data_IF_594753343459
#
_entry.id   IF_594753343459
#
_cell.length_a   1.000
_cell.length_b   1.000
_cell.length_c   1.000
_cell.angle_alpha   90.00
_cell.angle_beta   90.00
_cell.angle_gamma   90.00
#
_symmetry.space_group_name_H-M   'P 1'
#
loop_
_entity.id
_entity.type
_entity.pdbx_description
1 polymer ?
#
# COMPACT_ATOMS: atom_id res chain seq x y z
N UNK A 1 -14.39 -5.53 9.78
CA UNK A 1 -13.58 -5.80 9.18
C UNK A 1 -13.09 -5.27 7.92
N UNK A 2 -12.04 -5.08 7.69
CA UNK A 2 -11.65 -4.66 6.38
C UNK A 2 -11.82 -5.08 5.36
N UNK A 3 -12.39 -4.48 4.12
CA UNK A 3 -12.73 -5.23 3.29
C UNK A 3 -12.18 -5.15 1.74
N UNK A 4 -11.64 -5.69 1.55
CA UNK A 4 -10.60 -6.22 0.48
C UNK A 4 -11.23 -6.16 -0.68
N UNK A 5 -10.25 -5.87 -1.98
CA UNK A 5 -11.18 -6.21 -3.30
C UNK A 5 -10.09 -7.45 -4.80
N UNK A 6 -10.71 -7.81 -5.08
CA UNK A 6 -10.30 -9.27 -5.93
C UNK A 6 -8.69 -8.56 -6.48
N UNK A 7 -8.75 -7.23 -6.63
CA UNK A 7 -7.47 -6.56 -7.72
C UNK A 7 -6.45 -6.92 -6.41
N UNK A 8 -6.17 -6.93 -4.81
CA UNK A 8 -5.54 -6.72 -3.93
C UNK A 8 -4.66 -7.92 -3.65
N UNK A 9 -3.57 -7.64 -3.62
CA UNK A 9 -2.29 -9.14 -2.68
C UNK A 9 -2.17 -8.53 -1.20
N UNK A 10 -2.10 -9.88 -0.57
CA UNK A 10 -1.62 -9.98 0.35
C UNK A 10 -0.61 -8.73 0.87
N UNK A 11 0.54 -8.98 -0.04
CA UNK A 11 1.41 -7.25 0.47
C UNK A 11 0.74 -5.99 0.60
N UNK A 12 -0.94 -5.93 -0.02
CA UNK A 12 -0.79 -4.43 0.23
C UNK A 12 -1.76 -3.89 1.18
N UNK A 13 -2.48 -4.99 2.06
CA UNK A 13 -2.81 -4.03 3.22
C UNK A 13 -1.45 -3.64 4.28
N UNK A 14 -0.35 -5.14 4.25
CA UNK A 14 1.16 -4.49 4.57
C UNK A 14 1.73 -3.40 4.35
N UNK A 15 1.68 -3.10 3.02
CA UNK A 15 2.30 -1.90 2.29
C UNK A 15 1.81 -0.47 2.95
N UNK A 16 0.06 -0.67 2.88
CA UNK A 16 -0.72 0.27 3.62
C UNK A 16 -0.65 0.65 4.77
N UNK A 17 -0.47 -0.51 5.70
CA UNK A 17 -0.03 -0.25 7.47
C UNK A 17 1.01 0.20 7.51
N UNK A 18 2.44 -0.29 6.77
CA UNK A 18 3.98 0.60 7.06
C UNK A 18 3.63 1.87 7.25
N UNK A 19 3.06 2.44 5.85
CA UNK A 19 2.76 3.82 5.76
C UNK A 19 2.38 4.62 6.64
N UNK A 20 1.31 4.02 7.25
CA UNK A 20 0.80 4.68 8.19
C UNK A 20 1.07 4.60 9.54
N UNK A 21 2.04 3.45 9.66
CA UNK A 21 2.76 3.54 11.28
C UNK A 21 3.71 4.31 10.78
N UNK A 22 4.49 4.17 9.76
CA UNK A 22 5.82 4.53 10.15
C UNK A 22 5.96 6.08 8.52
N UNK A 23 5.41 6.82 8.37
CA UNK A 23 4.78 7.88 7.57
C UNK A 23 5.73 7.50 6.16
N UNK A 24 5.61 8.57 5.39
CA UNK A 24 6.18 8.38 3.78
C UNK A 24 7.70 7.73 3.68
N UNK A 25 7.61 6.52 2.73
CA UNK A 25 8.83 5.88 2.13
C UNK A 25 8.58 5.22 0.67
N UNK A 26 9.78 5.10 0.28
CA UNK A 26 10.57 4.52 -1.01
C UNK A 26 10.06 3.10 -0.88
N UNK A 27 9.62 2.21 -2.07
CA UNK A 27 9.23 1.11 -1.97
C UNK A 27 10.26 -0.28 -1.61
N UNK A 28 11.98 0.16 -1.72
CA UNK A 28 13.14 -0.38 -0.89
C UNK A 28 13.18 -0.41 0.06
N UNK A 29 12.70 0.70 1.11
CA UNK A 29 12.70 0.93 2.08
C UNK A 29 11.40 0.49 3.48
N UNK A 30 10.36 0.50 2.26
CA UNK A 30 8.92 -0.16 2.85
C UNK A 30 9.44 -1.71 2.88
N UNK A 31 10.24 -2.77 1.43
CA UNK A 31 10.29 -4.28 1.50
C UNK A 31 11.77 -4.06 2.58
N UNK A 32 12.18 -3.50 3.07
CA UNK A 32 13.98 -3.60 4.61
C UNK A 32 12.54 -3.87 5.77
N UNK A 33 11.81 -2.88 6.17
CA UNK A 33 10.86 -2.21 6.79
C UNK A 33 9.90 -3.70 7.21
N UNK A 34 9.34 -3.85 6.45
CA UNK A 34 8.63 -5.50 6.13
C UNK A 34 9.29 -6.88 6.50
N UNK A 35 10.47 -7.04 6.12
CA UNK A 35 11.53 -8.03 6.08
C UNK A 35 11.44 -8.33 7.58
N UNK A 36 11.90 -7.27 8.49
CA UNK A 36 12.33 -7.03 9.82
C UNK A 36 10.51 -7.41 10.53
N UNK A 37 9.79 -7.33 9.80
CA UNK A 37 8.62 -7.89 10.68
C UNK A 37 8.60 -9.95 10.85
N UNK A 38 8.87 -10.14 9.46
CA UNK A 38 9.22 -11.90 9.56
C UNK A 38 9.49 -12.39 8.17
N UNK A 39 9.84 -12.98 8.14
CA UNK A 39 10.50 -13.81 6.44
C UNK A 39 9.12 -13.75 5.70
N UNK A 40 7.88 -14.14 5.80
CA UNK A 40 6.76 -14.15 5.30
C UNK A 40 6.63 -12.89 4.72
N UNK A 41 7.54 -12.28 5.15
CA UNK A 41 6.89 -10.88 4.49
C UNK A 41 8.35 -10.20 3.81
N UNK A 42 9.09 -10.87 3.50
CA UNK A 42 10.22 -10.73 2.57
C UNK A 42 10.61 -10.35 1.20
N UNK A 43 9.45 -9.65 0.53
CA UNK A 43 9.18 -9.12 -0.88
C UNK A 43 10.31 -8.51 -1.50
N UNK A 44 10.37 -9.01 -2.82
CA UNK A 44 11.11 -8.59 -3.81
C UNK A 44 10.92 -7.04 -3.97
N UNK A 45 11.70 -5.84 -3.85
CA UNK A 45 11.60 -4.91 -3.46
C UNK A 45 10.66 -3.89 -5.01
N UNK A 46 11.21 -4.56 -6.55
CA UNK A 46 10.47 -4.22 -7.22
C UNK A 46 8.77 -4.89 -7.13
N UNK A 47 8.51 -6.09 -6.84
CA UNK A 47 7.27 -6.18 -6.91
C UNK A 47 6.38 -4.93 -5.54
N UNK A 48 7.29 -5.13 -4.18
CA UNK A 48 6.64 -4.00 -3.72
C UNK A 48 6.22 -2.46 -4.16
N UNK A 49 6.95 -1.94 -4.89
CA UNK A 49 7.32 -0.83 -5.65
C UNK A 49 6.15 -1.05 -6.92
N UNK A 50 5.31 -2.02 -7.34
CA UNK A 50 4.62 -2.28 -8.46
C UNK A 50 2.80 -2.29 -7.60
N UNK A 51 3.31 -3.01 -6.59
CA UNK A 51 1.86 -2.82 -5.34
C UNK A 51 1.60 -1.65 -5.17
N UNK A 52 2.61 -0.10 -5.02
CA UNK A 52 2.66 1.00 -4.30
C UNK A 52 1.86 1.56 -5.58
N UNK A 53 2.55 1.10 -6.65
CA UNK A 53 1.84 2.33 -7.68
C UNK A 53 0.06 1.39 -8.28
N UNK A 54 0.09 0.21 -8.08
CA UNK A 54 -1.27 -0.31 -8.12
C UNK A 54 -2.17 0.63 -7.16
N UNK A 55 -1.59 0.52 -5.71
CA UNK A 55 -2.64 1.49 -4.42
C UNK A 55 -2.60 2.74 -4.71
N UNK A 56 -1.77 3.16 -5.41
CA UNK A 56 -1.65 4.49 -5.80
C UNK A 56 -2.43 4.65 -6.98
N UNK A 57 -2.44 4.33 -8.23
CA UNK A 57 -3.93 4.18 -8.80
C UNK A 57 -5.45 3.95 -8.69
N UNK A 58 -6.00 3.01 -7.55
CA UNK A 58 -6.58 2.49 -6.56
C UNK A 58 -6.95 4.16 -5.24
N UNK A 59 -5.95 5.05 -5.60
CA UNK A 59 -6.04 6.28 -4.40
C UNK A 59 -5.86 5.75 -2.88
N UNK A 60 -5.25 4.39 -2.57
CA UNK A 60 -5.00 4.37 -1.25
C UNK A 60 -4.17 4.42 -0.97
N UNK A 61 -3.13 5.30 -1.99
CA UNK A 61 -1.65 5.84 -1.63
C UNK A 61 -1.37 7.15 -2.39
N UNK A 62 -0.56 7.82 -2.49
CA UNK A 62 -0.04 9.10 -3.34
C UNK A 62 1.56 9.03 -3.12
N UNK A 63 1.13 9.02 -4.45
CA UNK A 63 3.19 9.23 -5.22
C UNK A 63 3.50 10.79 -5.08
N UNK A 64 4.56 11.15 -4.47
CA UNK A 64 5.14 12.15 -4.24
C UNK A 64 6.16 12.95 -5.03
N UNK A 65 6.39 11.80 -5.76
CA UNK A 65 8.01 11.82 -6.93
C UNK A 65 8.99 11.20 -6.38
N UNK A 66 9.69 11.11 -7.02
CA UNK A 66 10.84 9.98 -7.22
C UNK A 66 10.87 8.41 -5.98
N UNK A 67 9.23 7.69 -6.37
CA UNK A 67 9.02 7.01 -5.50
C UNK A 67 8.82 7.21 -4.20
N UNK A 68 8.73 7.87 -3.60
CA UNK A 68 8.27 8.23 -2.15
C UNK A 68 6.64 8.04 -2.18
N UNK A 69 6.05 7.29 -1.20
CA UNK A 69 4.63 7.02 -1.04
C UNK A 69 4.06 7.49 -0.38
N UNK A 70 2.81 7.88 0.10
CA UNK A 70 2.18 8.67 1.51
C UNK A 70 1.17 8.02 1.39
N UNK A 71 0.34 7.68 2.78
CA UNK A 71 -1.17 7.11 2.73
C UNK A 71 -2.02 8.00 2.62
N UNK A 72 -2.93 8.03 1.82
CA UNK A 72 -3.99 9.18 1.65
C UNK A 72 -5.33 8.53 2.69
N UNK A 73 -5.86 9.59 2.73
CA UNK A 73 -7.30 10.07 3.75
C UNK A 73 -8.55 8.15 2.92
N UNK A 74 -8.32 7.65 1.93
CA UNK A 74 -8.96 6.62 1.65
C UNK A 74 -7.86 5.40 1.97
N UNK A 75 -6.85 5.58 1.99
CA UNK A 75 -6.15 4.79 2.70
C UNK A 75 -6.58 4.27 4.33
N UNK A 76 -6.66 5.19 4.84
CA UNK A 76 -6.60 5.37 6.39
C UNK A 76 -7.89 4.62 6.56
N UNK A 77 -9.18 5.42 5.69
CA UNK A 77 -10.27 4.69 6.10
C UNK A 77 -10.59 3.60 5.92
N UNK A 78 -10.28 2.80 4.60
CA UNK A 78 -9.95 0.70 4.33
C UNK A 78 -9.02 0.38 5.49
N UNK A 79 -7.91 1.08 6.08
CA UNK A 79 -7.52 0.31 7.46
C UNK A 79 -8.72 0.68 8.33
N UNK A 80 -9.28 1.50 8.55
CA UNK A 80 -10.34 1.12 9.66
C UNK A 80 -11.41 0.49 9.32
N UNK A 81 -11.18 0.00 8.55
CA UNK A 81 -12.54 -0.93 7.40
C UNK A 81 -13.89 -0.28 7.46
N UNK A 82 -13.82 1.40 7.39
CA UNK A 82 -14.72 2.06 6.58
C UNK A 82 -14.59 2.39 5.06
N UNK A 83 -13.71 1.67 4.85
CA UNK A 83 -14.25 1.87 3.17
C UNK A 83 -14.04 0.47 2.73
N UNK A 84 -14.93 0.02 1.14
CA UNK A 84 -14.95 -1.21 0.74
C UNK A 84 -13.79 -1.02 -0.35
N UNK A 85 -12.83 -1.41 -0.48
CA UNK A 85 -11.52 -1.43 -1.82
C UNK A 85 -12.10 -1.95 -2.87
N UNK A 86 -13.91 -2.77 -2.97
CA UNK A 86 -13.66 -2.94 -4.48
C UNK A 86 -14.90 -2.21 -4.98
N UNK A 87 -15.19 -1.20 -4.34
CA UNK A 87 -15.91 0.14 -4.36
C UNK A 87 -14.80 1.51 -5.27
N UNK A 88 -13.97 1.09 -4.48
CA UNK A 88 -12.45 1.54 -5.97
C UNK A 88 -12.66 1.23 -7.28
N UNK A 89 -12.62 2.30 -8.08
CA UNK A 89 -12.02 2.57 -9.52
C UNK A 89 -10.60 2.87 -9.38
N UNK A 90 -9.81 2.03 -10.09
CA UNK A 90 -8.60 2.53 -11.22
C UNK A 90 -8.59 3.49 -11.55
N UNK A 91 -7.97 4.31 -11.41
CA UNK A 91 -7.42 5.79 -11.93
C UNK A 91 -6.08 5.19 -12.93
N UNK A 92 -6.35 5.54 -14.33
CA UNK A 92 -5.43 4.88 -15.34
C UNK A 92 -4.62 6.37 -16.05
N UNK A 93 -4.53 7.57 -15.05
CA UNK A 93 -4.15 8.59 -15.48
C UNK A 93 -2.30 8.38 -15.94
#
# INVERSE_FOLDING_TARGET
MRRHAEWMAHADERIVEFLADYGNHQPSQITDGLAELGPEMDYHPKYVGRRCRTLAAYGLLRNLGNGLYQITDEGKSYLAGELDASELTRDDE
#
